data_IF_580087412212
#
_entry.id   IF_580087412212
#
_cell.length_a   1.000
_cell.length_b   1.000
_cell.length_c   1.000
_cell.angle_alpha   90.00
_cell.angle_beta   90.00
_cell.angle_gamma   90.00
#
_symmetry.space_group_name_H-M   'P 1'
#
loop_
_entity.id
_entity.type
_entity.pdbx_description
1 polymer ?
#
# COMPACT_ATOMS: atom_id res chain seq x y z
N UNK A 1 24.91 -10.05 1.95
CA UNK A 1 24.57 -9.32 1.73
C UNK A 1 24.04 -9.57 1.17
N UNK A 2 24.16 -9.37 1.57
CA UNK A 2 24.07 -8.88 0.94
C UNK A 2 23.10 -8.40 -0.03
N UNK A 3 23.16 -8.12 -0.30
CA UNK A 3 23.14 -7.75 -0.99
C UNK A 3 23.10 -7.42 -1.61
N UNK A 4 23.45 -6.99 -1.23
CA UNK A 4 23.72 -6.09 -1.69
C UNK A 4 23.55 -5.90 -2.15
N UNK A 5 23.55 -5.04 -1.78
CA UNK A 5 23.17 -4.12 -2.03
C UNK A 5 23.02 -4.30 -2.90
N UNK A 6 23.82 -3.91 -3.23
CA UNK A 6 24.13 -3.76 -3.65
C UNK A 6 23.55 -3.70 -4.86
N UNK A 7 22.83 -3.82 -4.51
CA UNK A 7 21.68 -3.58 -5.36
C UNK A 7 21.50 -2.45 -5.91
N UNK A 8 21.44 -2.31 -4.77
CA UNK A 8 21.02 -1.43 -4.82
C UNK A 8 21.28 -0.62 -6.23
N UNK A 9 21.85 -0.49 -6.53
CA UNK A 9 22.17 -0.30 -7.29
C UNK A 9 21.88 -0.31 -8.15
N UNK A 10 21.53 -0.83 -7.92
CA UNK A 10 21.04 -0.44 -8.81
C UNK A 10 20.09 -0.14 -8.80
N UNK A 11 20.03 0.07 -8.13
CA UNK A 11 19.03 0.94 -8.00
C UNK A 11 18.55 1.54 -8.92
N UNK A 12 18.89 0.94 -9.07
CA UNK A 12 18.60 1.94 -10.00
C UNK A 12 17.43 1.70 -10.37
N UNK A 13 16.15 0.97 -10.56
CA UNK A 13 14.67 1.29 -10.83
C UNK A 13 14.02 1.35 -10.01
N UNK A 14 13.57 2.14 -10.32
CA UNK A 14 12.58 3.14 -8.84
C UNK A 14 11.47 1.24 -9.48
N UNK A 15 10.29 1.27 -8.24
CA UNK A 15 9.38 0.64 -8.51
C UNK A 15 8.37 1.34 -8.43
N UNK A 16 7.06 1.66 -9.75
CA UNK A 16 5.84 2.23 -9.67
C UNK A 16 5.20 1.43 -8.93
N UNK A 17 3.93 2.66 -8.77
CA UNK A 17 2.74 2.28 -7.84
C UNK A 17 1.91 0.90 -8.68
N UNK A 18 1.61 1.63 -10.03
CA UNK A 18 1.08 0.92 -11.02
C UNK A 18 1.42 -1.09 -11.29
N UNK A 19 2.86 -1.00 -10.95
CA UNK A 19 3.52 -2.32 -11.39
C UNK A 19 3.62 -2.70 -9.94
N UNK A 20 4.18 -2.08 -8.76
CA UNK A 20 3.40 -2.81 -7.40
C UNK A 20 2.33 -3.15 -7.39
N UNK A 21 1.29 -2.81 -7.49
CA UNK A 21 -0.47 -2.89 -7.71
C UNK A 21 -0.33 -4.08 -8.14
N UNK A 22 0.04 -4.64 -9.43
CA UNK A 22 -0.40 -5.47 -10.07
C UNK A 22 0.42 -6.67 -9.49
N UNK A 23 1.91 -6.18 -9.18
CA UNK A 23 2.11 -7.47 -8.12
C UNK A 23 1.51 -7.74 -7.06
N UNK A 24 1.52 -7.10 -6.26
CA UNK A 24 0.19 -7.26 -5.43
C UNK A 24 -0.55 -8.24 -5.47
N UNK A 25 -1.30 -7.98 -6.61
CA UNK A 25 -2.30 -8.52 -6.99
C UNK A 25 -2.53 -10.04 -7.23
N UNK A 26 -1.94 -10.27 -8.05
CA UNK A 26 -0.80 -11.16 -8.64
C UNK A 26 -0.37 -12.13 -7.31
N UNK A 27 0.58 -11.76 -6.35
CA UNK A 27 0.81 -12.10 -5.23
C UNK A 27 -0.49 -12.62 -4.64
N UNK A 28 -1.40 -11.63 -4.34
CA UNK A 28 -2.38 -12.68 -3.64
C UNK A 28 -3.41 -13.74 -4.22
N UNK A 29 -3.01 -13.65 -6.04
CA UNK A 29 -4.02 -14.84 -6.40
C UNK A 29 -2.77 -16.02 -6.26
N UNK A 30 -1.48 -16.09 -5.78
CA UNK A 30 -0.60 -16.85 -5.87
C UNK A 30 -0.79 -17.75 -4.80
N UNK A 31 -1.50 -16.78 -3.75
CA UNK A 31 -1.36 -17.19 -2.23
C UNK A 31 -2.99 -18.10 -2.34
N UNK A 32 -3.40 -18.00 -3.59
CA UNK A 32 -5.04 -18.61 -3.51
C UNK A 32 -5.96 -18.23 -2.43
N UNK A 33 -6.02 -17.16 -2.27
CA UNK A 33 -7.10 -16.09 -1.16
C UNK A 33 -8.70 -16.71 -2.00
N UNK A 34 -9.53 -17.06 -1.22
CA UNK A 34 -10.89 -16.22 -1.64
C UNK A 34 -11.24 -15.24 -2.52
N UNK A 35 -12.00 -15.64 -3.95
CA UNK A 35 -12.31 -14.55 -4.36
C UNK A 35 -12.68 -13.61 -3.93
N UNK A 36 -13.63 -13.76 -2.93
CA UNK A 36 -14.42 -12.23 -2.27
C UNK A 36 -13.02 -11.73 -1.62
N UNK A 37 -11.63 -12.13 -0.77
CA UNK A 37 -10.91 -11.58 -0.38
C UNK A 37 -10.20 -10.52 -0.93
N UNK A 38 -9.69 -11.32 -2.29
CA UNK A 38 -9.27 -10.82 -3.38
C UNK A 38 -9.73 -9.22 -3.70
N UNK A 39 -11.09 -9.38 -3.96
CA UNK A 39 -11.69 -8.25 -4.73
C UNK A 39 -11.98 -6.96 -3.62
N UNK A 40 -11.78 -7.92 -2.12
CA UNK A 40 -11.81 -6.94 -1.20
C UNK A 40 -10.65 -6.41 -0.80
N UNK A 41 -9.42 -6.49 -1.01
CA UNK A 41 -8.48 -5.72 -1.22
C UNK A 41 -8.17 -5.13 -2.63
N UNK A 42 -8.74 -5.35 -3.56
CA UNK A 42 -8.57 -4.96 -4.65
C UNK A 42 -9.05 -3.64 -4.82
N UNK A 43 -10.44 -3.65 -4.11
CA UNK A 43 -11.61 -2.48 -4.51
C UNK A 43 -11.19 -1.54 -3.24
N UNK A 44 -10.58 -1.83 -1.95
CA UNK A 44 -10.29 -1.14 -0.78
C UNK A 44 -9.28 -0.24 -1.41
N UNK A 45 -7.86 -1.71 -1.58
CA UNK A 45 -6.56 -0.62 -2.11
C UNK A 45 -6.37 0.65 -3.31
N UNK A 46 -7.68 0.42 -3.79
CA UNK A 46 -7.90 1.28 -4.86
C UNK A 46 -8.34 3.07 -4.61
N UNK A 47 -8.83 2.65 -3.21
CA UNK A 47 -9.45 4.28 -2.66
C UNK A 47 -7.56 4.97 -2.34
N UNK A 48 -6.95 3.89 -1.92
CA UNK A 48 -5.52 4.40 -1.14
C UNK A 48 -4.69 5.41 -2.27
N UNK A 49 -4.82 4.86 -3.34
CA UNK A 49 -3.94 5.09 -4.50
C UNK A 49 -4.84 6.20 -4.91
N UNK A 50 -6.17 6.37 -5.17
CA UNK A 50 -6.95 7.36 -5.51
C UNK A 50 -6.65 9.24 -4.35
N UNK A 51 -6.47 8.35 -3.45
CA UNK A 51 -5.98 9.99 -2.78
C UNK A 51 -4.71 10.14 -2.70
N UNK A 52 -4.31 9.55 -3.48
CA UNK A 52 -2.72 10.03 -4.00
C UNK A 52 -2.05 9.71 -5.12
N UNK A 53 -2.48 10.66 -6.22
CA UNK A 53 -2.23 10.67 -7.59
C UNK A 53 -1.12 11.11 -7.79
N UNK A 54 -0.70 11.88 -7.38
CA UNK A 54 1.09 12.57 -7.48
C UNK A 54 1.55 11.45 -7.11
N UNK A 55 1.43 10.33 -6.28
CA UNK A 55 2.58 9.51 -6.08
C UNK A 55 3.32 8.35 -7.11
N UNK A 56 3.99 8.13 -7.89
CA UNK A 56 4.13 7.69 -8.94
C UNK A 56 5.04 6.33 -8.74
N UNK A 57 5.41 6.39 -7.99
CA UNK A 57 7.14 5.54 -7.14
C UNK A 57 6.40 4.75 -5.68
N UNK A 58 6.95 4.13 -5.21
CA UNK A 58 6.38 3.20 -4.24
C UNK A 58 7.52 4.14 -3.41
N UNK A 59 8.18 4.25 -3.72
CA UNK A 59 9.55 4.90 -2.44
C UNK A 59 8.96 6.50 -2.38
N UNK A 60 8.52 6.88 -2.57
CA UNK A 60 7.51 8.13 -2.32
C UNK A 60 6.16 7.88 -1.15
N UNK A 61 5.90 6.65 -0.76
CA UNK A 61 4.80 6.56 0.17
C UNK A 61 5.43 6.83 1.43
N UNK A 62 5.25 7.55 2.55
CA UNK A 62 5.27 7.68 4.10
C UNK A 62 4.33 8.03 4.87
N UNK A 63 4.89 8.45 6.36
CA UNK A 63 3.74 8.49 7.22
C UNK A 63 2.38 9.34 6.54
N UNK A 64 3.15 10.36 6.33
CA UNK A 64 2.45 11.76 6.07
C UNK A 64 1.24 11.25 5.04
N UNK A 65 1.74 10.36 3.99
CA UNK A 65 0.76 9.67 3.02
C UNK A 65 -0.78 9.31 3.61
N UNK A 66 -0.05 8.32 4.48
CA UNK A 66 -1.33 7.78 4.92
C UNK A 66 -1.95 8.42 6.23
N UNK A 67 -1.94 9.55 6.61
CA UNK A 67 -2.06 10.26 7.46
C UNK A 67 -3.48 11.30 6.31
N UNK A 68 -2.99 11.46 5.36
CA UNK A 68 -3.69 12.63 3.97
C UNK A 68 -5.05 11.75 3.90
N UNK A 69 -4.12 9.98 3.81
CA UNK A 69 -5.42 9.25 3.19
C UNK A 69 -6.39 8.94 4.05
N UNK A 70 -5.97 8.86 5.23
CA UNK A 70 -7.31 9.05 6.54
C UNK A 70 -7.91 9.78 6.83
N UNK A 71 -7.46 11.45 6.66
CA UNK A 71 -8.16 12.61 6.58
C UNK A 71 -9.16 12.86 5.31
N UNK A 72 -8.58 12.08 4.35
CA UNK A 72 -9.62 12.63 3.17
C UNK A 72 -10.88 11.21 3.26
N UNK A 73 -10.86 10.66 4.27
CA UNK A 73 -11.65 9.28 4.25
C UNK A 73 -12.71 9.84 5.25
N UNK A 74 -12.45 10.77 6.40
CA UNK A 74 -13.14 11.34 6.97
C UNK A 74 -14.16 12.54 6.47
N UNK A 75 -12.56 13.49 5.76
CA UNK A 75 -13.92 14.32 5.18
C UNK A 75 -14.90 13.83 4.49
N UNK A 76 -14.54 12.70 3.73
CA UNK A 76 -16.00 12.22 2.85
C UNK A 76 -16.97 11.50 3.64
N UNK A 77 -16.92 11.93 4.72
CA UNK A 77 -18.02 11.20 5.42
C UNK A 77 -18.12 9.46 5.94
N UNK A 78 -16.73 9.15 5.40
CA UNK A 78 -16.69 7.63 5.56
C UNK A 78 -16.98 7.26 6.98
N UNK A 79 -17.77 5.95 6.96
CA UNK A 79 -18.06 5.59 8.72
C UNK A 79 -16.51 4.70 8.84
N UNK A 80 -16.60 4.40 10.31
CA UNK A 80 -15.21 3.87 10.98
C UNK A 80 -15.08 2.34 10.14
N UNK A 81 -16.19 1.53 9.82
CA UNK A 81 -15.76 0.14 9.19
C UNK A 81 -14.82 0.54 7.95
N UNK A 82 -15.61 1.69 7.20
CA UNK A 82 -14.92 1.63 5.99
C UNK A 82 -13.74 2.04 6.10
N UNK A 83 -13.45 2.86 6.67
CA UNK A 83 -12.00 3.63 6.93
C UNK A 83 -11.01 2.74 7.26
N UNK A 84 -11.51 1.84 8.46
CA UNK A 84 -10.41 0.40 9.00
C UNK A 84 -10.18 -0.86 7.92
N UNK A 85 -11.15 -0.99 6.78
CA UNK A 85 -11.02 -1.71 5.45
C UNK A 85 -10.36 -1.18 4.73
N UNK A 86 -10.31 -0.01 4.29
CA UNK A 86 -9.46 0.83 2.87
C UNK A 86 -8.17 0.66 3.96
N UNK A 87 -8.12 1.11 5.39
CA UNK A 87 -6.02 1.21 5.69
C UNK A 87 -5.78 -0.47 5.91
N UNK A 88 -6.60 -1.23 6.30
CA UNK A 88 -6.31 -2.48 6.22
C UNK A 88 -5.52 -3.15 4.41
N UNK A 89 -6.55 -2.99 4.06
CA UNK A 89 -5.96 -3.07 2.55
C UNK A 89 -4.50 -2.37 2.34
N UNK A 90 -4.48 -0.79 2.13
CA UNK A 90 -3.06 -0.26 1.85
C UNK A 90 -2.05 -0.70 2.69
N UNK A 91 -2.28 -1.37 4.40
CA UNK A 91 -1.43 -1.55 4.91
C UNK A 91 -0.91 -3.12 4.62
N UNK A 92 -1.64 -3.64 4.40
CA UNK A 92 -1.10 -5.37 3.58
C UNK A 92 -0.23 -4.61 2.70
N UNK A 93 -0.53 -4.08 1.54
CA UNK A 93 -0.30 -3.68 0.85
C UNK A 93 1.61 -3.28 0.63
N UNK A 94 1.24 -2.05 1.96
CA UNK A 94 3.11 -1.53 2.09
C UNK A 94 4.23 -2.35 2.48
N UNK A 95 3.05 -3.37 3.88
CA UNK A 95 3.84 -4.52 4.16
C UNK A 95 4.36 -5.30 3.09
N UNK A 96 3.35 -5.57 2.25
CA UNK A 96 4.40 -6.36 0.72
C UNK A 96 5.24 -5.68 0.08
N UNK A 97 5.35 -4.26 -0.13
CA UNK A 97 6.59 -3.53 -0.65
C UNK A 97 7.51 -3.33 0.19
N UNK A 98 7.23 -3.29 1.32
CA UNK A 98 8.35 -3.54 2.03
C UNK A 98 9.43 -5.04 1.93
N UNK A 99 8.43 -5.59 2.26
CA UNK A 99 9.20 -7.38 1.82
C UNK A 99 9.84 -7.10 0.47
N UNK A 100 9.43 -6.66 0.05
CA UNK A 100 10.07 -6.39 -1.58
C UNK A 100 11.12 -5.47 -1.85
N UNK A 101 11.15 -4.96 -0.96
CA UNK A 101 12.47 -4.19 -0.76
C UNK A 101 12.18 -2.64 -1.67
N UNK A 102 10.95 -2.37 -1.86
CA UNK A 102 10.30 -1.61 -3.01
C UNK A 102 10.75 -0.06 -2.13
N UNK A 103 10.32 -0.05 -0.89
CA UNK A 103 11.00 0.94 -0.06
C UNK A 103 11.38 0.50 1.65
N UNK A 104 12.12 1.88 2.37
CA UNK A 104 12.31 1.68 3.04
C UNK A 104 11.23 1.53 4.34
N UNK A 105 11.22 0.61 5.01
CA UNK A 105 9.67 0.12 5.88
C UNK A 105 9.91 1.77 6.77
N UNK A 106 8.06 1.90 7.21
CA UNK A 106 7.94 3.02 8.52
C UNK A 106 7.06 2.23 9.18
N UNK A 107 6.55 2.79 10.17
CA UNK A 107 5.72 2.38 11.11
C UNK A 107 3.97 2.40 10.70
N UNK A 108 3.19 1.16 10.98
CA UNK A 108 1.93 0.90 10.07
C UNK A 108 1.51 0.64 11.52
N UNK A 109 1.34 1.47 11.84
CA UNK A 109 0.45 1.41 13.46
C UNK A 109 -0.48 2.61 14.09
N UNK A 110 -1.54 3.03 12.92
CA UNK A 110 -2.23 4.20 12.59
C UNK A 110 -4.16 3.86 13.03
N UNK A 111 -4.23 4.07 14.75
CA UNK A 111 -5.67 3.98 14.82
C UNK A 111 -6.61 4.99 14.77
N UNK A 112 -7.01 5.69 13.83
CA UNK A 112 -7.71 6.81 13.33
C UNK A 112 -9.21 7.08 13.65
N UNK A 113 -9.71 5.76 14.26
CA UNK A 113 -11.02 5.71 15.30
C UNK A 113 -11.25 4.99 16.46
N UNK A 114 -10.40 5.83 17.19
CA UNK A 114 -11.02 5.67 18.48
C UNK A 114 -12.02 5.80 19.37
#
# INVERSE_FOLDING_TARGET
>A
MSRIKLKKADQISRKTVSDARDGFLRHCQLKNLAPHTYTYYKENLQFFFDSAPQVKFVDEFNQETIENFIGQLMDKGNRVTAINARLRAAFVFLRYCFEQEYLEAFPLAFHPTQ
#
